data_IF_240522822538
#
_entry.id   IF_240522822538
#
_cell.length_a   1.000
_cell.length_b   1.000
_cell.length_c   1.000
_cell.angle_alpha   90.00
_cell.angle_beta   90.00
_cell.angle_gamma   90.00
#
_symmetry.space_group_name_H-M   'P 1'
#
loop_
_entity.id
_entity.type
_entity.pdbx_description
1 polymer ?
#
# COMPACT_ATOMS: atom_id res chain seq x y z
N UNK A 1 11.60 -18.08 22.96
CA UNK A 1 11.20 -16.75 22.31
C UNK A 1 12.30 -16.20 21.23
N UNK A 2 13.40 -15.93 22.00
CA UNK A 2 14.80 -15.66 21.04
C UNK A 2 15.30 -16.56 20.46
N UNK A 3 14.82 -17.85 21.06
CA UNK A 3 15.65 -19.27 20.28
C UNK A 3 15.56 -18.81 18.41
N UNK A 4 13.97 -18.21 18.42
CA UNK A 4 13.88 -18.10 16.38
C UNK A 4 14.91 -16.78 16.23
N UNK A 5 15.57 -16.57 16.56
CA UNK A 5 16.37 -15.25 16.27
C UNK A 5 17.63 -16.00 15.69
N UNK A 6 18.23 -16.97 16.37
CA UNK A 6 19.05 -17.71 15.80
C UNK A 6 19.06 -18.45 14.51
N UNK A 7 18.73 -17.90 13.75
CA UNK A 7 18.94 -18.27 12.26
C UNK A 7 20.28 -17.75 11.55
N UNK A 8 20.95 -18.27 10.36
CA UNK A 8 22.50 -18.11 9.97
C UNK A 8 22.03 -16.86 9.43
N UNK A 9 23.65 -16.18 9.48
CA UNK A 9 23.45 -14.54 9.19
C UNK A 9 23.39 -14.17 7.96
N UNK A 10 23.67 -15.35 6.93
CA UNK A 10 23.00 -14.90 5.43
C UNK A 10 21.70 -15.10 5.40
N UNK A 11 20.43 -15.45 6.25
CA UNK A 11 19.08 -15.21 5.90
C UNK A 11 19.01 -13.69 6.48
N UNK A 12 19.62 -13.15 7.62
CA UNK A 12 19.36 -12.01 7.75
C UNK A 12 19.90 -10.81 6.62
N UNK A 13 20.48 -10.95 6.51
CA UNK A 13 20.96 -10.45 5.08
C UNK A 13 20.80 -10.27 3.59
N UNK A 14 19.92 -11.10 3.61
CA UNK A 14 18.91 -11.58 2.15
C UNK A 14 17.51 -11.23 2.74
N UNK A 15 17.21 -11.17 3.55
CA UNK A 15 15.67 -10.45 4.25
C UNK A 15 16.08 -9.05 4.09
N UNK A 16 17.39 -8.15 4.81
CA UNK A 16 17.32 -6.61 4.69
C UNK A 16 17.85 -6.72 3.24
N UNK A 17 18.28 -7.08 2.39
CA UNK A 17 18.55 -7.01 1.12
C UNK A 17 17.74 -7.01 0.41
N UNK A 18 16.52 -7.96 0.63
CA UNK A 18 14.98 -7.55 -0.24
C UNK A 18 14.44 -6.20 0.40
N UNK A 19 14.30 -6.21 1.87
CA UNK A 19 13.14 -5.04 2.64
C UNK A 19 13.60 -3.46 2.22
N UNK A 20 15.39 -2.91 2.47
CA UNK A 20 15.87 -2.06 2.45
C UNK A 20 15.48 -1.45 0.74
N UNK A 21 15.23 -1.85 -0.46
CA UNK A 21 14.50 -1.16 -1.77
C UNK A 21 13.61 -1.43 -1.63
N UNK A 22 12.15 -2.01 -0.72
CA UNK A 22 11.53 -1.89 -1.27
C UNK A 22 10.52 -1.19 0.38
N UNK A 23 11.68 -0.79 1.14
CA UNK A 23 11.12 0.25 2.33
C UNK A 23 11.50 2.03 1.23
N UNK A 24 12.52 2.00 0.66
CA UNK A 24 12.54 3.03 -0.35
C UNK A 24 12.02 3.04 -1.18
N UNK A 25 11.32 2.48 -2.10
CA UNK A 25 10.51 2.17 -2.73
C UNK A 25 9.21 3.36 -2.32
N UNK A 26 8.67 2.62 -1.23
CA UNK A 26 7.40 2.61 -0.81
C UNK A 26 7.53 4.17 0.18
N UNK A 27 8.73 4.47 0.99
CA UNK A 27 9.06 5.82 1.09
C UNK A 27 8.75 6.96 -0.01
N UNK A 28 9.53 6.59 -1.15
CA UNK A 28 9.59 7.29 -2.96
C UNK A 28 7.91 7.38 -3.05
N UNK A 29 7.42 6.33 -3.22
CA UNK A 29 5.52 6.41 -3.62
C UNK A 29 4.83 7.61 -2.69
N UNK A 30 5.19 7.27 -1.00
CA UNK A 30 4.63 8.34 -0.11
C UNK A 30 4.87 9.58 -0.74
N UNK A 31 6.60 10.26 -0.79
CA UNK A 31 6.81 11.26 -0.84
C UNK A 31 6.22 12.30 -2.00
N UNK A 32 5.96 11.13 -3.26
CA UNK A 32 5.49 11.78 -4.29
C UNK A 32 3.83 12.02 -3.95
N UNK A 33 3.45 11.27 -3.42
CA UNK A 33 1.74 11.98 -3.26
C UNK A 33 1.68 13.11 -2.46
N UNK A 34 2.75 13.17 -1.33
CA UNK A 34 3.11 14.72 -1.11
C UNK A 34 3.64 15.83 -1.55
N UNK A 35 4.44 15.42 -2.30
CA UNK A 35 4.69 16.55 -3.33
C UNK A 35 3.72 17.07 -4.12
N UNK A 36 3.17 16.15 -4.89
CA UNK A 36 2.02 16.40 -5.75
C UNK A 36 1.34 17.47 -5.27
N UNK A 37 0.36 16.84 -3.67
CA UNK A 37 -0.16 17.56 -2.86
C UNK A 37 0.20 19.08 -2.87
N UNK A 38 1.40 19.18 -2.57
CA UNK A 38 2.08 20.38 -1.77
C UNK A 38 2.28 21.13 -2.95
N UNK A 39 2.53 21.01 -4.86
CA UNK A 39 2.89 21.75 -5.29
C UNK A 39 1.08 22.31 -5.73
N UNK A 40 0.69 21.27 -6.22
CA UNK A 40 -1.02 21.74 -6.51
C UNK A 40 -1.39 22.77 -5.15
N UNK A 41 -1.31 22.66 -3.98
CA UNK A 41 -1.39 23.87 -3.05
C UNK A 41 -1.33 25.03 -2.98
N UNK A 42 0.23 25.22 -3.86
CA UNK A 42 0.96 26.20 -4.04
C UNK A 42 -0.24 27.14 -4.85
N UNK A 43 -0.89 26.53 -6.05
CA UNK A 43 -2.13 27.04 -6.56
C UNK A 43 -3.10 27.98 -6.43
N UNK A 44 -3.39 27.44 -4.64
CA UNK A 44 -4.50 27.89 -4.02
C UNK A 44 -5.23 26.97 -2.91
N UNK A 45 -6.03 26.84 -2.41
CA UNK A 45 -7.01 25.90 -1.73
C UNK A 45 -8.16 25.20 -2.45
N UNK A 46 -8.75 26.31 -3.23
CA UNK A 46 -9.35 25.54 -4.15
C UNK A 46 -9.22 24.46 -5.15
N UNK A 47 -8.31 24.66 -5.82
CA UNK A 47 -7.28 23.58 -7.15
C UNK A 47 -6.73 22.73 -5.97
N UNK A 48 -6.61 22.09 -4.70
CA UNK A 48 -5.51 21.32 -3.76
C UNK A 48 -6.67 20.33 -3.39
N UNK A 49 -8.13 21.37 -3.70
CA UNK A 49 -9.67 20.81 -2.91
C UNK A 49 -10.08 20.02 -3.87
N UNK A 50 -10.10 20.30 -5.33
CA UNK A 50 -10.46 20.13 -6.73
C UNK A 50 -9.69 18.50 -6.85
N UNK A 51 -8.45 18.38 -6.82
CA UNK A 51 -7.50 17.23 -7.23
C UNK A 51 -7.74 16.41 -5.93
N UNK A 52 -7.58 17.12 -4.12
CA UNK A 52 -8.39 15.59 -3.47
C UNK A 52 -9.74 14.96 -4.17
N UNK A 53 -10.56 16.01 -4.27
CA UNK A 53 -11.74 14.93 -4.39
C UNK A 53 -11.37 13.97 -5.82
N UNK A 54 -10.93 14.51 -6.45
CA UNK A 54 -10.31 13.53 -7.76
C UNK A 54 -9.70 12.39 -7.40
N UNK A 55 -8.97 12.04 -6.61
CA UNK A 55 -8.39 10.91 -5.92
C UNK A 55 -8.96 10.29 -5.30
N UNK A 56 -10.11 10.68 -4.85
CA UNK A 56 -11.36 9.42 -4.38
C UNK A 56 -11.51 8.48 -5.36
N UNK A 57 -11.92 8.46 -6.15
CA UNK A 57 -12.04 7.18 -7.56
C UNK A 57 -10.63 6.85 -7.57
N UNK A 58 -9.70 7.42 -8.26
CA UNK A 58 -7.99 6.81 -8.27
C UNK A 58 -7.73 6.33 -7.11
N UNK A 59 -8.08 6.53 -5.71
CA UNK A 59 -7.54 5.31 -4.58
C UNK A 59 -8.54 4.30 -4.87
N UNK A 60 -9.60 4.03 -5.43
CA UNK A 60 -10.32 2.61 -5.74
C UNK A 60 -9.52 1.89 -6.74
N UNK A 61 -9.20 2.57 -7.97
CA UNK A 61 -8.40 1.79 -8.75
C UNK A 61 -6.90 1.39 -8.06
N UNK A 62 -6.55 2.39 -7.02
CA UNK A 62 -5.14 1.76 -6.66
C UNK A 62 -4.98 0.90 -5.49
N UNK A 63 -6.26 0.48 -5.14
CA UNK A 63 -6.84 -0.58 -4.01
C UNK A 63 -6.85 -2.07 -4.86
N UNK A 64 -7.82 -1.72 -6.13
CA UNK A 64 -7.66 -3.27 -6.65
C UNK A 64 -6.37 -3.75 -7.72
N UNK A 65 -5.59 -2.80 -8.17
CA UNK A 65 -4.17 -2.71 -8.40
C UNK A 65 -3.10 -3.23 -7.64
N UNK A 66 -3.01 -2.69 -6.24
CA UNK A 66 -2.71 -3.20 -5.49
C UNK A 66 -3.21 -4.40 -4.68
N UNK A 67 -4.59 -5.04 -4.48
CA UNK A 67 -4.94 -6.18 -4.17
C UNK A 67 -4.56 -7.56 -5.30
N UNK A 68 -4.37 -6.95 -6.71
CA UNK A 68 -3.85 -7.97 -7.95
C UNK A 68 -2.51 -8.26 -7.69
N UNK A 69 -1.78 -7.34 -6.97
CA UNK A 69 0.01 -7.38 -7.79
C UNK A 69 -0.28 -8.10 -6.40
N UNK A 70 -0.27 -7.96 -5.10
CA UNK A 70 -0.31 -8.96 -4.09
C UNK A 70 -0.61 -10.16 -4.36
N UNK A 71 -1.69 -10.27 -4.70
CA UNK A 71 -2.52 -11.47 -5.19
C UNK A 71 -1.20 -12.52 -5.69
N UNK A 72 -1.32 -11.59 -7.20
CA UNK A 72 -0.15 -12.82 -8.02
C UNK A 72 0.88 -12.73 -7.22
N UNK A 73 1.63 -12.05 -6.29
CA UNK A 73 2.95 -12.47 -5.35
C UNK A 73 3.07 -13.73 -4.62
N UNK A 74 1.90 -14.08 -4.64
CA UNK A 74 1.31 -15.20 -3.92
C UNK A 74 2.39 -16.59 -4.33
N UNK A 75 1.48 -16.70 -5.74
CA UNK A 75 1.87 -17.94 -6.87
C UNK A 75 3.12 -17.46 -7.08
N UNK A 76 3.48 -16.17 -7.29
CA UNK A 76 4.64 -16.40 -8.21
C UNK A 76 6.14 -16.57 -7.29
N UNK A 77 6.24 -16.05 -6.34
CA UNK A 77 7.17 -16.42 -5.44
C UNK A 77 7.11 -18.09 -5.09
N UNK A 78 6.22 -18.51 -4.60
CA UNK A 78 6.14 -19.95 -4.67
C UNK A 78 6.71 -20.75 -6.26
N UNK A 79 6.58 -20.03 -7.45
CA UNK A 79 6.93 -20.67 -8.45
C UNK A 79 8.00 -20.39 -8.72
N UNK A 80 8.58 -19.64 -8.19
CA UNK A 80 10.00 -18.91 -8.33
C UNK A 80 11.34 -19.57 -7.75
N UNK A 81 10.31 -20.25 -6.55
CA UNK A 81 11.20 -21.41 -5.59
C UNK A 81 11.28 -22.49 -6.76
N UNK A 82 10.57 -23.32 -7.28
CA UNK A 82 10.52 -23.72 -7.92
C UNK A 82 10.66 -24.08 -8.98
N UNK A 83 11.30 -22.76 -9.71
CA UNK A 83 12.07 -22.67 -10.94
C UNK A 83 11.19 -22.34 -12.28
N UNK A 84 10.02 -22.86 -11.80
CA UNK A 84 9.04 -22.97 -13.09
C UNK A 84 8.83 -20.99 -13.31
N UNK A 85 9.33 -21.26 -14.66
CA UNK A 85 9.52 -19.33 -14.95
C UNK A 85 7.99 -19.44 -16.20
N UNK A 86 7.68 -20.89 -16.19
CA UNK A 86 6.59 -20.48 -17.56
C UNK A 86 4.94 -20.30 -16.74
N UNK A 87 4.79 -21.19 -15.62
CA UNK A 87 3.65 -20.70 -14.42
C UNK A 87 3.83 -19.06 -14.40
N UNK A 88 5.01 -18.29 -13.90
CA UNK A 88 5.20 -17.14 -13.40
C UNK A 88 4.47 -16.22 -14.51
N UNK A 89 4.95 -16.05 -15.93
CA UNK A 89 4.53 -15.89 -17.29
C UNK A 89 3.19 -15.93 -17.10
N UNK A 90 2.17 -16.86 -16.85
CA UNK A 90 1.28 -17.44 -16.93
C UNK A 90 -0.30 -16.29 -15.95
N UNK A 91 0.79 -16.63 -14.86
CA UNK A 91 0.54 -15.47 -13.39
C UNK A 91 0.63 -14.27 -13.83
N UNK A 92 1.23 -13.93 -14.75
CA UNK A 92 1.77 -12.22 -15.06
C UNK A 92 0.58 -11.69 -15.94
N UNK A 93 0.52 -13.29 -16.71
CA UNK A 93 -0.51 -12.93 -18.13
C UNK A 93 -1.87 -12.69 -17.55
N UNK A 94 -2.17 -13.40 -16.52
CA UNK A 94 -3.65 -12.87 -16.18
C UNK A 94 -3.83 -11.90 -14.82
N UNK A 95 -2.62 -11.37 -14.58
CA UNK A 95 -2.37 -10.19 -13.69
C UNK A 95 -2.60 -8.72 -14.70
N UNK A 96 -1.55 -8.80 -15.91
CA UNK A 96 -1.81 -8.23 -17.02
C UNK A 96 -3.42 -7.72 -17.52
N UNK A 97 -4.03 -9.05 -18.09
CA UNK A 97 -5.29 -8.90 -18.52
C UNK A 97 -6.30 -8.54 -17.62
N UNK A 98 -6.49 -8.87 -16.04
CA UNK A 98 -7.52 -8.10 -15.26
C UNK A 98 -7.19 -7.08 -14.96
N UNK A 99 -5.75 -6.28 -14.52
CA UNK A 99 -5.62 -5.27 -14.50
C UNK A 99 -5.69 -4.14 -15.83
N UNK A 100 -5.12 -4.28 -16.53
CA UNK A 100 -5.35 -3.70 -18.32
C UNK A 100 -6.81 -3.40 -18.18
N UNK A 101 -7.65 -4.69 -18.40
CA UNK A 101 -9.33 -4.66 -18.41
C UNK A 101 -10.16 -3.50 -17.14
N UNK A 102 -9.43 -3.59 -16.40
CA UNK A 102 -10.32 -3.27 -14.98
C UNK A 102 -9.65 -1.68 -15.31
N UNK A 103 -8.27 -1.21 -15.53
CA UNK A 103 -8.24 0.27 -15.79
C UNK A 103 -8.82 0.94 -16.99
N UNK A 104 -8.81 -0.05 -18.02
CA UNK A 104 -9.05 0.60 -19.32
C UNK A 104 -10.59 0.64 -19.33
N UNK A 105 -11.59 0.11 -18.24
CA UNK A 105 -12.84 0.44 -17.75
C UNK A 105 -12.87 2.35 -17.29
N UNK A 106 -12.03 1.92 -16.10
CA UNK A 106 -11.81 3.06 -15.16
C UNK A 106 -11.63 4.21 -16.46
N UNK A 107 -10.27 4.44 -16.85
CA UNK A 107 -9.68 5.16 -17.94
C UNK A 107 -11.32 5.45 -19.21
N UNK A 108 -11.77 4.83 -19.32
CA UNK A 108 -12.97 5.11 -20.26
C UNK A 108 -14.11 6.02 -19.52
N UNK A 109 -14.47 5.25 -18.50
CA UNK A 109 -15.60 5.87 -17.69
C UNK A 109 -15.09 7.50 -17.02
N UNK A 110 -13.89 7.66 -16.61
CA UNK A 110 -13.29 8.93 -16.73
C UNK A 110 -12.98 10.18 -17.88
N UNK A 111 -12.35 9.19 -18.86
CA UNK A 111 -13.01 9.82 -20.46
C UNK A 111 -14.15 10.70 -20.57
N UNK A 112 -15.21 9.85 -20.43
CA UNK A 112 -16.25 10.16 -21.04
C UNK A 112 -17.44 10.43 -20.04
N UNK A 113 -17.54 10.03 -18.57
CA UNK A 113 -18.22 10.81 -17.26
C UNK A 113 -17.80 11.16 -15.93
N UNK A 114 -16.47 12.64 -16.51
CA UNK A 114 -15.20 12.33 -15.45
C UNK A 114 -16.53 13.92 -14.37
N UNK A 115 -17.34 14.41 -15.06
CA UNK A 115 -18.15 15.33 -13.95
C UNK A 115 -19.23 14.49 -13.44
N UNK A 116 -19.52 12.94 -13.57
CA UNK A 116 -20.76 12.52 -13.15
C UNK A 116 -20.21 11.77 -12.03
N UNK A 117 -18.91 11.05 -11.83
CA UNK A 117 -18.54 10.56 -10.83
C UNK A 117 -17.70 11.59 -9.85
N UNK A 118 -17.29 12.60 -10.27
CA UNK A 118 -16.88 13.76 -9.24
C UNK A 118 -17.87 14.07 -8.42
N UNK A 119 -19.61 14.24 -8.82
CA UNK A 119 -20.82 14.79 -8.29
C UNK A 119 -21.00 13.34 -7.60
N UNK A 120 -20.57 12.33 -7.43
CA UNK A 120 -20.77 11.11 -6.49
C UNK A 120 -19.63 11.88 -5.20
N UNK A 121 -19.19 12.38 -5.21
CA UNK A 121 -18.21 12.72 -4.30
C UNK A 121 -18.30 14.21 -3.65
N UNK A 122 -19.08 14.92 -4.58
CA UNK A 122 -19.00 16.41 -4.22
C UNK A 122 -20.06 17.27 -4.58
N UNK A 123 -21.04 17.77 -3.74
CA UNK A 123 -22.49 18.91 -4.79
C UNK A 123 -21.20 19.68 -5.08
N UNK A 124 -19.89 20.42 -5.15
CA UNK A 124 -19.41 22.02 -5.52
C UNK A 124 -19.40 21.64 -6.85
N UNK A 125 -19.90 21.93 -7.41
CA UNK A 125 -19.56 22.40 -9.18
C UNK A 125 -18.41 23.04 -9.49
N UNK A 126 -17.72 23.67 -8.89
CA UNK A 126 -16.84 24.38 -9.02
C UNK A 126 -15.47 23.50 -8.57
N UNK A 127 -15.68 22.64 -7.86
CA UNK A 127 -14.50 21.64 -7.54
C UNK A 127 -14.60 20.41 -8.51
N UNK A 128 -15.65 20.44 -9.12
CA UNK A 128 -16.14 19.46 -10.19
C UNK A 128 -15.34 20.12 -11.50
N UNK A 129 -15.55 21.31 -11.65
CA UNK A 129 -15.67 21.38 -13.05
C UNK A 129 -13.60 22.13 -12.98
N UNK A 130 -12.67 21.96 -11.75
CA UNK A 130 -11.60 22.19 -11.92
C UNK A 130 -11.12 20.67 -12.00
N UNK A 131 -11.97 20.06 -11.37
CA UNK A 131 -11.18 17.91 -11.23
C UNK A 131 -11.69 17.23 -12.79
N UNK A 132 -12.36 17.79 -13.06
CA UNK A 132 -12.87 17.27 -14.77
C UNK A 132 -11.27 17.03 -15.33
N UNK A 133 -10.73 18.13 -15.52
CA UNK A 133 -9.74 18.13 -16.99
C UNK A 133 -8.90 17.12 -16.47
N UNK A 134 -8.50 17.22 -15.12
CA UNK A 134 -7.42 16.28 -14.38
C UNK A 134 -7.55 15.07 -14.24
N UNK A 135 -8.81 14.45 -13.64
CA UNK A 135 -9.14 13.18 -13.49
C UNK A 135 -9.53 12.37 -14.74
N UNK A 136 -9.74 13.38 -16.23
CA UNK A 136 -9.70 12.88 -17.49
C UNK A 136 -8.03 12.50 -17.80
N UNK A 137 -7.43 13.57 -17.96
CA UNK A 137 -5.92 13.20 -17.99
C UNK A 137 -5.38 11.98 -17.33
N UNK A 138 -5.28 11.87 -16.14
CA UNK A 138 -4.83 10.99 -14.92
C UNK A 138 -5.68 9.56 -15.01
N UNK A 139 -6.98 9.50 -15.76
CA UNK A 139 -7.88 8.26 -15.75
C UNK A 139 -6.90 7.25 -16.61
N UNK A 140 -6.42 8.04 -17.67
CA UNK A 140 -5.62 6.98 -18.81
C UNK A 140 -4.17 6.63 -18.39
N UNK A 141 -3.36 7.60 -17.42
CA UNK A 141 -2.41 7.11 -16.58
C UNK A 141 -2.43 5.72 -16.09
N UNK A 142 -3.28 5.47 -15.81
CA UNK A 142 -3.94 4.40 -14.94
C UNK A 142 -3.76 3.11 -15.69
N UNK A 143 -4.02 2.79 -16.96
CA UNK A 143 -3.39 1.74 -17.66
C UNK A 143 -2.26 1.55 -17.66
N UNK A 144 -1.19 2.97 -17.85
CA UNK A 144 0.09 2.12 -17.97
C UNK A 144 0.63 1.89 -16.82
N UNK A 145 0.17 2.96 -15.63
CA UNK A 145 0.68 2.26 -14.23
C UNK A 145 0.05 0.80 -13.92
N UNK A 146 -1.21 0.25 -14.10
CA UNK A 146 -1.13 -0.94 -13.81
C UNK A 146 -0.48 -2.13 -14.77
N UNK A 147 -0.13 -1.81 -15.33
CA UNK A 147 0.55 -3.03 -16.60
C UNK A 147 1.90 -2.73 -15.77
N UNK A 148 2.81 -1.55 -15.46
CA UNK A 148 4.35 -1.34 -14.84
C UNK A 148 3.90 -1.89 -13.37
N UNK A 149 2.61 -1.62 -12.47
CA UNK A 149 2.74 -2.36 -11.05
C UNK A 149 2.41 -3.59 -10.77
N UNK A 150 1.98 -4.07 -11.29
CA UNK A 150 1.64 -6.19 -11.94
C UNK A 150 3.61 -6.82 -12.27
N UNK A 151 3.80 -5.67 -13.18
CA UNK A 151 5.72 -6.50 -13.74
C UNK A 151 6.89 -6.07 -12.75
N UNK A 152 6.46 -4.85 -11.73
CA UNK A 152 6.93 -4.59 -10.75
C UNK A 152 7.15 -5.16 -9.69
N UNK A 153 5.99 -5.70 -9.73
CA UNK A 153 5.53 -6.95 -8.15
C UNK A 153 5.74 -8.66 -8.45
N UNK A 154 6.01 -8.70 -9.90
CA UNK A 154 6.98 -9.73 -10.05
C UNK A 154 8.23 -9.96 -9.99
N UNK A 155 8.92 -8.70 -10.26
CA UNK A 155 10.11 -8.32 -10.11
C UNK A 155 10.75 -8.54 -8.73
N UNK A 156 9.66 -7.85 -7.57
CA UNK A 156 9.71 -8.14 -6.53
C UNK A 156 9.55 -9.70 -5.82
N UNK A 157 9.04 -10.02 -6.34
CA UNK A 157 8.76 -11.81 -6.04
C UNK A 157 9.27 -12.53 -6.60
N UNK A 158 10.34 -11.91 -7.71
CA UNK A 158 11.78 -12.82 -7.95
C UNK A 158 12.79 -12.72 -7.34
N UNK A 159 12.63 -11.61 -6.40
CA UNK A 159 14.32 -11.32 -5.90
C UNK A 159 14.68 -10.05 -6.43
N UNK A 160 14.09 -9.35 -7.17
CA UNK A 160 14.63 -8.57 -8.08
C UNK A 160 14.21 -6.99 -7.36
N UNK A 161 13.56 -6.74 -6.11
CA UNK A 161 13.22 -5.37 -5.47
C UNK A 161 13.87 -4.31 -6.43
N UNK A 162 15.01 -4.00 -6.43
CA UNK A 162 15.94 -3.28 -6.93
C UNK A 162 15.37 -2.25 -7.94
N UNK A 163 14.83 -3.47 -9.15
CA UNK A 163 14.40 -2.75 -10.29
C UNK A 163 13.04 -1.51 -10.06
N UNK A 164 12.15 -1.98 -9.34
CA UNK A 164 11.12 -1.58 -9.07
C UNK A 164 11.50 0.03 -8.23
N UNK A 165 12.87 -0.10 -7.17
CA UNK A 165 13.37 1.13 -6.64
C UNK A 165 13.39 2.37 -7.82
N UNK A 166 14.27 1.54 -8.56
CA UNK A 166 14.79 2.67 -9.84
C UNK A 166 14.09 3.19 -10.37
N UNK A 167 12.83 2.17 -11.21
CA UNK A 167 11.77 2.41 -11.60
C UNK A 167 10.82 3.57 -11.69
N UNK A 168 10.66 3.55 -10.09
CA UNK A 168 10.00 4.55 -8.98
C UNK A 168 10.57 5.90 -8.66
N UNK A 169 11.84 5.78 -8.80
CA UNK A 169 13.08 6.46 -8.57
C UNK A 169 12.55 7.73 -9.94
N UNK A 170 13.21 6.85 -10.93
CA UNK A 170 12.79 7.81 -12.40
C UNK A 170 11.46 8.30 -12.39
N UNK A 171 10.34 7.74 -12.25
CA UNK A 171 9.49 8.38 -12.35
C UNK A 171 8.86 9.32 -11.47
N UNK A 172 8.97 9.60 -10.10
CA UNK A 172 9.15 10.69 -9.76
C UNK A 172 10.15 11.75 -9.74
N UNK A 173 11.17 11.54 -10.41
CA UNK A 173 12.19 12.42 -10.31
C UNK A 173 11.06 13.36 -11.81
N UNK A 174 11.02 12.69 -12.88
CA UNK A 174 9.90 12.91 -13.85
C UNK A 174 8.80 13.49 -13.73
N UNK A 175 7.87 13.23 -12.71
CA UNK A 175 6.89 13.82 -12.23
C UNK A 175 7.03 15.34 -11.49
N UNK A 176 8.18 15.27 -10.64
CA UNK A 176 8.67 16.28 -9.64
C UNK A 176 8.86 17.41 -10.51
N UNK A 177 9.83 17.46 -11.60
CA UNK A 177 10.10 18.33 -12.43
C UNK A 177 9.34 18.41 -13.55
N UNK A 178 8.23 17.59 -14.10
CA UNK A 178 7.06 18.27 -14.70
C UNK A 178 6.26 19.16 -14.10
N UNK A 179 5.89 18.82 -13.07
CA UNK A 179 5.09 19.40 -11.86
C UNK A 179 5.54 21.05 -11.77
N UNK A 180 6.88 21.05 -12.17
CA UNK A 180 7.38 22.12 -11.69
C UNK A 180 7.15 22.86 -13.15
N UNK A 181 7.78 22.42 -14.35
CA UNK A 181 7.53 22.91 -15.93
C UNK A 181 6.10 23.32 -15.88
N UNK A 182 5.12 22.18 -15.65
CA UNK A 182 4.16 22.80 -16.42
C UNK A 182 3.02 23.01 -15.44
N UNK A 183 2.66 23.01 -13.88
CA UNK A 183 2.30 23.55 -13.33
C UNK A 183 2.43 25.27 -12.76
N UNK A 184 3.79 25.08 -13.10
CA UNK A 184 4.22 26.72 -12.91
C UNK A 184 4.69 27.98 -14.33
N UNK A 185 4.85 26.89 -15.18
CA UNK A 185 4.89 27.44 -16.75
C UNK A 185 6.54 27.94 -16.78
N UNK A 186 7.23 26.95 -16.22
CA UNK A 186 8.60 27.33 -16.43
C UNK A 186 9.17 26.39 -17.49
N UNK A 187 10.40 26.71 -18.09
CA UNK A 187 11.08 26.31 -18.86
C UNK A 187 10.36 26.84 -20.55
N UNK A 188 10.01 27.95 -20.48
CA UNK A 188 9.48 28.41 -22.20
C UNK A 188 7.70 27.56 -21.89
N UNK A 189 6.96 26.53 -21.24
CA UNK A 189 6.20 26.45 -21.35
C UNK A 189 4.99 27.02 -20.82
N UNK A 190 3.91 26.57 -20.86
CA UNK A 190 2.55 27.65 -20.39
C UNK A 190 2.37 27.33 -19.15
N UNK A 191 1.63 27.97 -18.51
CA UNK A 191 1.30 27.63 -16.64
C UNK A 191 0.05 26.88 -17.26
N UNK A 192 0.32 25.79 -16.94
CA UNK A 192 -1.20 24.81 -16.78
C UNK A 192 -1.82 24.21 -16.12
N UNK A 193 -1.26 24.87 -14.72
CA UNK A 193 -2.04 24.87 -13.17
C UNK A 193 -2.29 22.89 -13.08
N UNK A 194 -3.26 22.72 -12.36
CA UNK A 194 -4.32 21.68 -12.56
C UNK A 194 -3.77 20.84 -13.49
N UNK A 195 -3.94 21.06 -14.51
CA UNK A 195 -4.16 20.27 -15.50
C UNK A 195 -2.73 19.88 -16.06
N UNK A 196 -1.56 20.73 -15.92
CA UNK A 196 -0.43 20.77 -15.78
C UNK A 196 0.24 19.41 -15.00
N UNK A 197 -0.02 19.67 -13.96
CA UNK A 197 -0.31 18.59 -12.60
C UNK A 197 -0.76 16.79 -13.11
N UNK A 198 -1.86 17.17 -13.90
CA UNK A 198 -2.10 15.73 -14.18
C UNK A 198 -1.51 15.07 -15.65
N UNK A 199 -0.82 15.94 -16.64
CA UNK A 199 0.19 16.04 -17.81
C UNK A 199 1.65 15.75 -16.96
N UNK A 200 1.90 15.89 -16.17
CA UNK A 200 3.36 15.60 -15.58
C UNK A 200 3.32 14.26 -14.48
N UNK A 201 1.97 13.73 -13.99
CA UNK A 201 1.60 12.06 -13.72
C UNK A 201 1.31 11.68 -14.67
N UNK A 202 0.75 11.63 -15.83
CA UNK A 202 0.53 11.47 -17.15
C UNK A 202 1.94 10.75 -17.52
N UNK A 203 3.23 12.18 -17.57
CA UNK A 203 4.55 11.69 -18.36
C UNK A 203 4.78 10.68 -17.74
N UNK A 204 5.15 10.60 -16.24
CA UNK A 204 5.45 9.84 -15.47
C UNK A 204 5.22 8.55 -15.22
N UNK A 205 4.17 8.52 -15.64
CA UNK A 205 3.60 6.48 -16.09
C UNK A 205 3.85 6.32 -17.71
N UNK A 206 3.88 6.94 -18.23
CA UNK A 206 4.97 6.59 -19.60
C UNK A 206 6.36 6.43 -19.25
N UNK A 207 7.32 6.94 -18.77
CA UNK A 207 8.09 7.19 -18.40
C UNK A 207 8.79 5.55 -17.18
N UNK A 208 7.43 5.21 -16.74
CA UNK A 208 7.47 3.77 -15.94
C UNK A 208 7.30 2.95 -16.43
N UNK A 209 6.34 3.07 -17.52
CA UNK A 209 5.85 1.86 -18.29
C UNK A 209 7.34 1.70 -19.45
N UNK A 210 7.62 2.99 -19.87
CA UNK A 210 8.80 2.14 -20.88
C UNK A 210 10.05 1.53 -20.26
N UNK A 211 10.48 2.11 -19.00
CA UNK A 211 11.09 1.94 -18.38
C UNK A 211 11.20 0.18 -17.52
N UNK A 212 9.67 -0.22 -17.42
CA UNK A 212 9.48 -1.53 -16.89
C UNK A 212 9.28 -2.19 -18.45
N UNK A 213 8.61 -1.87 -19.37
CA UNK A 213 8.21 -2.74 -20.50
C UNK A 213 10.22 -3.11 -21.50
N UNK A 214 10.28 -1.99 -21.23
CA UNK A 214 11.69 -2.21 -22.27
C UNK A 214 12.67 -3.19 -20.96
N UNK A 215 13.24 -3.34 -19.61
CA UNK A 215 13.67 -4.36 -19.26
C UNK A 215 12.87 -5.94 -19.32
N UNK A 216 11.05 -5.51 -19.36
CA UNK A 216 10.80 -6.86 -19.52
C UNK A 216 11.50 -7.71 -20.97
N UNK A 217 11.85 -6.79 -22.03
CA UNK A 217 12.22 -7.56 -23.24
C UNK A 217 13.47 -7.86 -23.30
N UNK A 218 14.62 -7.03 -21.84
CA UNK A 218 15.60 -7.75 -21.96
C UNK A 218 16.37 -8.83 -20.98
N UNK A 219 14.92 -8.69 -20.27
CA UNK A 219 15.22 -9.57 -18.91
C UNK A 219 15.54 -11.29 -19.32
N UNK A 220 16.93 -11.71 -18.91
CA UNK A 220 16.70 -13.08 -19.00
C UNK A 220 16.69 -14.20 -17.29
N UNK A 221 16.18 -13.54 -16.85
CA UNK A 221 16.13 -13.97 -15.89
C UNK A 221 14.70 -15.06 -15.38
N UNK A 222 13.74 -14.34 -16.02
CA UNK A 222 12.50 -14.81 -16.54
C UNK A 222 12.07 -13.97 -17.94
N UNK A 223 12.26 -14.75 -19.11
CA UNK A 223 12.07 -13.89 -20.20
C UNK A 223 10.65 -13.76 -20.71
N UNK A 224 9.92 -13.29 -21.12
CA UNK A 224 8.67 -12.96 -21.63
C UNK A 224 8.65 -14.20 -23.14
N UNK A 225 7.48 -14.70 -21.93
CA UNK A 225 6.92 -15.91 -23.03
C UNK A 225 5.83 -15.75 -23.49
N UNK A 226 5.57 -15.52 -24.70
CA UNK A 226 4.14 -14.72 -25.29
C UNK A 226 3.23 -15.57 -25.04
N UNK A 227 3.88 -16.62 -25.27
CA UNK A 227 2.66 -17.84 -25.23
C UNK A 227 2.20 -18.47 -24.36
N UNK A 228 3.11 -18.38 -23.02
CA UNK A 228 2.45 -18.34 -21.67
C UNK A 228 1.36 -17.27 -21.38
N UNK A 229 1.99 -15.94 -21.64
CA UNK A 229 1.01 -14.79 -21.27
C UNK A 229 -0.03 -14.85 -21.98
N UNK A 230 -0.11 -14.73 -23.21
CA UNK A 230 -1.73 -14.98 -23.87
C UNK A 230 -2.56 -16.01 -23.59
N UNK A 231 -1.93 -17.28 -23.45
CA UNK A 231 -2.86 -18.34 -23.15
C UNK A 231 -2.84 -18.83 -21.67
N UNK A 232 -2.82 -17.99 -20.83
CA UNK A 232 -2.68 -18.70 -19.40
C UNK A 232 -3.44 -20.16 -18.91
N UNK A 233 -4.47 -20.61 -19.83
CA UNK A 233 -5.12 -21.70 -19.42
C UNK A 233 -5.95 -21.66 -18.28
N UNK A 234 -7.14 -22.35 -18.34
CA UNK A 234 -8.30 -22.18 -17.54
C UNK A 234 -7.70 -22.50 -15.91
N UNK A 235 -7.11 -23.72 -15.81
CA UNK A 235 -6.22 -23.71 -14.41
C UNK A 235 -5.67 -22.78 -13.74
N UNK A 236 -4.62 -22.42 -14.39
CA UNK A 236 -4.17 -21.25 -13.88
C UNK A 236 -4.76 -20.07 -13.28
N UNK A 237 -5.75 -19.68 -14.20
CA UNK A 237 -6.85 -18.52 -14.29
C UNK A 237 -7.55 -19.12 -12.55
N UNK A 238 -8.18 -20.30 -12.41
CA UNK A 238 -8.88 -20.36 -11.54
C UNK A 238 -8.00 -20.70 -10.15
N UNK A 239 -6.81 -21.24 -10.03
CA UNK A 239 -6.20 -20.74 -9.44
C UNK A 239 -5.22 -19.20 -8.97
N UNK A 240 -5.51 -18.39 -10.08
CA UNK A 240 -5.23 -16.82 -9.49
C UNK A 240 -6.18 -16.38 -8.86
N UNK A 241 -7.33 -16.92 -9.30
CA UNK A 241 -8.95 -16.13 -8.28
C UNK A 241 -8.61 -17.00 -7.21
N UNK A 242 -8.46 -18.12 -7.04
CA UNK A 242 -8.72 -18.71 -5.73
C UNK A 242 -7.52 -17.79 -4.61
N UNK A 243 -6.51 -17.54 -5.33
CA UNK A 243 -5.55 -17.28 -4.38
C UNK A 243 -5.57 -15.40 -4.43
N UNK A 244 -5.63 -14.78 -5.38
CA UNK A 244 -5.97 -13.19 -5.59
C UNK A 244 -6.75 -13.00 -4.77
N UNK A 245 -8.00 -13.38 -5.25
CA UNK A 245 -9.73 -12.82 -5.04
C UNK A 245 -9.57 -12.29 -2.96
N UNK A 246 -9.43 -13.25 -2.34
CA UNK A 246 -9.43 -13.26 -0.97
C UNK A 246 -8.25 -12.17 -0.93
N UNK A 247 -7.64 -11.87 -1.39
CA UNK A 247 -6.34 -10.47 -1.03
C UNK A 247 -6.99 -8.90 -1.62
N UNK A 248 -7.10 -9.13 -2.81
CA UNK A 248 -7.98 -8.10 -2.93
C UNK A 248 -9.31 -7.89 -2.29
N UNK A 249 -10.04 -8.83 -1.84
CA UNK A 249 -10.82 -8.42 -0.86
C UNK A 249 -10.65 -7.85 0.63
N UNK A 250 -9.23 -8.45 0.76
CA UNK A 250 -8.67 -7.93 1.95
C UNK A 250 -8.20 -6.45 2.08
N UNK A 251 -7.72 -6.01 1.02
CA UNK A 251 -7.58 -4.40 0.82
C UNK A 251 -8.83 -3.70 0.71
N UNK A 252 -9.46 -4.41 -0.06
CA UNK A 252 -10.89 -3.34 -0.15
C UNK A 252 -11.59 -3.46 0.97
N UNK A 253 -11.82 -4.03 1.65
CA UNK A 253 -12.65 -4.27 3.28
C UNK A 253 -11.36 -3.83 4.00
N UNK A 254 -10.60 -3.49 4.22
CA UNK A 254 -9.47 -2.83 4.75
C UNK A 254 -9.91 -1.57 4.35
N UNK A 255 -9.85 -1.02 2.86
CA UNK A 255 -9.61 0.44 2.71
C UNK A 255 -10.71 1.07 3.08
N UNK A 256 -11.77 0.75 2.85
CA UNK A 256 -13.08 0.64 3.50
C UNK A 256 -13.51 1.08 4.93
N UNK A 257 -12.95 -0.20 5.76
CA UNK A 257 -12.93 0.37 6.64
C UNK A 257 -12.31 1.46 7.63
N UNK A 258 -11.05 2.14 7.03
CA UNK A 258 -10.24 2.91 7.82
C UNK A 258 -11.26 4.24 7.34
N UNK A 259 -11.79 4.34 5.50
CA UNK A 259 -12.72 5.41 5.33
C UNK A 259 -13.85 5.52 6.26
N UNK A 260 -14.44 4.35 6.80
CA UNK A 260 -15.20 4.66 8.25
C UNK A 260 -15.09 5.61 9.17
N UNK A 261 -13.50 5.34 9.75
CA UNK A 261 -13.09 5.88 10.77
C UNK A 261 -13.47 7.64 10.63
N UNK A 262 -12.90 8.10 9.27
CA UNK A 262 -13.40 9.23 9.10
C UNK A 262 -14.41 9.80 9.33
N UNK A 263 -15.81 8.67 8.68
CA UNK A 263 -16.73 9.08 8.48
C UNK A 263 -17.73 9.34 9.63
N UNK A 264 -16.92 8.61 11.05
CA UNK A 264 -17.54 8.31 12.31
C UNK A 264 -16.79 9.43 13.16
N UNK A 265 -15.75 9.98 12.73
CA UNK A 265 -14.80 11.25 13.34
C UNK A 265 -15.83 12.38 12.70
N UNK A 266 -16.40 12.55 11.59
CA UNK A 266 -17.14 13.48 11.07
C UNK A 266 -18.82 13.91 11.91
N UNK A 267 -18.72 12.78 12.21
CA UNK A 267 -20.11 13.29 13.39
C UNK A 267 -19.92 13.42 14.54
N UNK A 268 -18.70 13.50 15.62
CA UNK A 268 -18.66 13.36 16.28
C UNK A 268 -18.01 15.34 16.28
N UNK A 269 -18.28 15.76 17.71
CA UNK A 269 -18.02 16.79 18.50
C UNK A 269 -16.43 17.39 18.23
N UNK A 270 -16.42 18.78 17.82
CA UNK A 270 -15.46 19.14 17.07
C UNK A 270 -14.62 18.57 16.11
N UNK A 271 -15.55 17.71 14.98
CA UNK A 271 -15.23 17.08 14.02
C UNK A 271 -13.61 17.99 13.13
N UNK A 272 -14.08 18.74 13.45
CA UNK A 272 -13.24 19.53 12.45
C UNK A 272 -11.14 19.41 12.80
N UNK A 273 -11.01 19.52 14.17
CA UNK A 273 -10.44 19.65 14.64
C UNK A 273 -10.26 17.76 15.00
N UNK A 274 -10.72 17.05 15.01
CA UNK A 274 -10.20 15.65 15.14
C UNK A 274 -10.14 15.08 14.20
N UNK A 275 -10.42 15.76 12.50
CA UNK A 275 -9.92 14.80 11.36
C UNK A 275 -8.76 15.62 10.75
N UNK A 276 -8.59 16.79 11.86
CA UNK A 276 -7.16 17.58 10.81
C UNK A 276 -6.00 16.83 11.80
N UNK A 277 -6.11 16.47 13.09
CA UNK A 277 -5.22 15.53 14.23
C UNK A 277 -4.75 14.13 13.85
N UNK A 278 -5.93 13.69 13.29
CA UNK A 278 -5.91 12.76 12.58
C UNK A 278 -5.29 12.16 11.37
N UNK A 279 -5.31 13.24 10.08
CA UNK A 279 -4.96 13.45 9.07
C UNK A 279 -3.20 13.80 9.12
N UNK A 280 -3.10 14.25 9.97
CA UNK A 280 -1.56 15.27 10.39
C UNK A 280 -0.95 13.64 10.86
N UNK A 281 -1.51 13.21 12.35
CA UNK A 281 -1.15 12.30 13.02
C UNK A 281 -0.45 10.45 12.17
N UNK A 282 -1.75 10.60 11.09
CA UNK A 282 -1.57 9.51 10.12
C UNK A 282 -0.59 9.44 9.04
N UNK A 283 -0.30 10.82 8.61
CA UNK A 283 0.96 11.02 7.56
C UNK A 283 2.11 10.91 8.45
N UNK A 284 2.01 11.22 9.56
CA UNK A 284 3.46 10.92 10.62
C UNK A 284 3.61 9.55 10.47
N UNK A 285 2.37 8.78 10.81
CA UNK A 285 2.68 6.93 10.56
C UNK A 285 3.20 6.43 9.59
N UNK A 286 2.40 7.28 8.37
CA UNK A 286 2.66 6.13 7.21
C UNK A 286 4.19 6.46 6.44
N UNK A 287 5.14 7.50 7.24
CA UNK A 287 6.08 7.39 6.85
C UNK A 287 7.06 6.48 7.51
N UNK A 288 6.82 5.83 8.83
CA UNK A 288 6.89 4.81 9.61
C UNK A 288 6.82 3.27 9.25
N UNK A 289 5.56 3.64 8.49
CA UNK A 289 5.25 2.02 8.36
C UNK A 289 5.87 1.74 7.25
N UNK A 290 6.09 2.85 6.24
CA UNK A 290 7.05 2.45 5.00
C UNK A 290 8.15 0.96 5.28
N UNK A 291 8.64 0.96 6.57
CA UNK A 291 9.49 0.41 6.59
C UNK A 291 9.14 -0.80 7.35
N UNK A 292 8.11 -1.10 8.03
CA UNK A 292 6.96 -2.16 8.05
C UNK A 292 6.79 -2.96 6.92
N UNK A 293 5.97 -2.88 6.13
CA UNK A 293 5.64 -2.99 5.22
C UNK A 293 6.92 -3.11 3.82
N UNK A 294 7.49 -2.71 4.06
CA UNK A 294 8.89 -3.36 3.28
C UNK A 294 9.38 -4.84 3.63
N UNK A 295 9.55 -4.47 5.57
CA UNK A 295 10.21 -6.18 5.84
C UNK A 295 8.70 -7.08 5.25
N UNK A 296 7.48 -7.06 5.55
CA UNK A 296 6.52 -7.80 5.13
C UNK A 296 6.53 -8.31 3.90
N UNK A 297 6.69 -7.37 2.88
CA UNK A 297 6.63 -8.02 1.38
C UNK A 297 7.81 -8.60 1.02
N UNK A 298 9.00 -8.54 2.31
CA UNK A 298 10.64 -9.44 1.83
C UNK A 298 10.12 -10.52 2.31
N UNK A 299 9.17 -10.51 3.68
CA UNK A 299 9.27 -11.89 4.35
C UNK A 299 8.31 -12.85 2.94
N UNK A 300 7.31 -11.97 2.53
CA UNK A 300 6.19 -12.96 1.91
C UNK A 300 7.12 -13.74 0.55
N UNK A 301 8.08 -13.07 -0.35
CA UNK A 301 9.06 -13.58 -1.17
C UNK A 301 10.14 -14.56 -0.73
N UNK A 302 10.47 -14.40 0.83
CA UNK A 302 11.08 -15.72 1.57
C UNK A 302 10.59 -16.45 1.79
N UNK A 303 9.54 -16.51 2.57
CA UNK A 303 8.46 -17.65 2.90
C UNK A 303 8.07 -18.72 1.65
N UNK A 304 7.34 -17.67 0.81
CA UNK A 304 7.01 -18.47 -0.72
C UNK A 304 8.05 -18.79 -1.34
N UNK A 305 9.03 -18.06 -1.73
CA UNK A 305 10.48 -19.44 -2.13
C UNK A 305 10.51 -20.46 -1.42
N UNK A 306 11.03 -20.18 -0.04
CA UNK A 306 11.56 -21.38 0.82
C UNK A 306 10.36 -22.35 0.47
N UNK A 307 8.61 -22.37 0.35
CA UNK A 307 7.62 -23.44 0.09
C UNK A 307 7.83 -23.82 -1.60
N UNK A 308 8.12 -23.09 -1.95
CA UNK A 308 8.53 -23.58 -3.77
C UNK A 308 9.60 -24.28 -3.90
N UNK A 309 10.68 -24.68 -3.28
CA UNK A 309 11.87 -25.18 -3.44
C UNK A 309 11.47 -26.58 -2.35
N UNK A 310 10.64 -26.74 -1.54
CA UNK A 310 10.09 -27.60 -1.19
C UNK A 310 11.14 -28.02 0.31
N UNK A 311 11.24 -27.08 0.68
CA UNK A 311 12.03 -27.18 2.41
C UNK A 311 10.97 -27.32 3.74
N UNK A 312 11.79 -28.38 4.33
CA UNK A 312 10.71 -28.90 5.63
C UNK A 312 9.68 -28.43 6.42
N UNK A 313 8.76 -28.37 6.36
CA UNK A 313 7.47 -28.21 7.32
C UNK A 313 7.88 -26.85 8.45
N UNK A 314 9.38 -27.71 8.91
CA UNK A 314 9.43 -27.02 10.57
C UNK A 314 10.88 -26.12 9.96
N UNK A 315 11.16 -26.39 9.00
CA UNK A 315 12.13 -24.80 8.34
C UNK A 315 11.45 -23.66 7.44
N UNK A 316 10.26 -23.98 7.19
CA UNK A 316 9.31 -22.78 6.80
C UNK A 316 8.95 -22.07 8.24
N UNK A 317 8.16 -22.91 8.80
CA UNK A 317 7.79 -22.43 10.18
C UNK A 317 8.41 -21.64 10.93
N UNK A 318 9.71 -22.37 11.23
CA UNK A 318 10.74 -21.39 12.19
C UNK A 318 11.39 -20.05 11.34
N UNK A 319 10.95 -20.06 9.74
CA UNK A 319 11.61 -18.89 9.01
C UNK A 319 10.46 -17.69 9.63
N UNK A 320 8.80 -18.12 9.42
CA UNK A 320 8.06 -17.55 9.37
C UNK A 320 8.10 -16.60 10.86
N UNK A 321 8.26 -17.43 11.77
CA UNK A 321 8.70 -16.92 13.39
C UNK A 321 9.75 -16.02 13.09
N UNK A 322 10.74 -16.10 12.40
CA UNK A 322 11.97 -15.57 12.96
C UNK A 322 11.58 -13.90 12.05
N UNK A 323 10.55 -13.85 11.07
CA UNK A 323 10.61 -12.38 9.95
C UNK A 323 9.47 -11.74 11.16
N UNK A 324 8.66 -12.43 11.93
CA UNK A 324 7.50 -11.46 12.50
C UNK A 324 8.30 -11.04 13.42
N UNK A 325 8.83 -11.97 14.28
CA UNK A 325 10.05 -11.40 15.54
C UNK A 325 11.23 -10.30 15.03
N UNK A 326 11.29 -10.60 14.29
CA UNK A 326 12.09 -9.22 13.18
C UNK A 326 11.55 -8.02 13.59
N UNK A 327 10.79 -8.20 12.43
CA UNK A 327 9.72 -7.06 12.27
C UNK A 327 9.62 -6.09 13.60
N UNK A 328 8.74 -7.51 14.68
CA UNK A 328 8.20 -6.72 15.92
C UNK A 328 9.43 -5.88 16.41
N UNK A 329 10.89 -6.35 16.32
CA UNK A 329 11.84 -5.60 17.32
C UNK A 329 12.06 -4.21 16.21
N UNK A 330 12.14 -4.65 14.83
CA UNK A 330 12.56 -3.11 13.69
C UNK A 330 11.49 -2.58 13.81
N UNK A 331 10.12 -2.97 14.07
CA UNK A 331 9.14 -1.91 14.58
C UNK A 331 8.94 -0.69 15.56
N UNK A 332 9.65 -2.00 17.34
CA UNK A 332 9.87 -0.99 17.97
C UNK A 332 10.94 0.06 18.32
N UNK A 333 11.99 -0.69 17.37
CA UNK A 333 13.39 0.59 17.10
C UNK A 333 12.56 1.66 16.38
N UNK A 334 11.51 1.82 14.97
CA UNK A 334 11.10 2.11 14.60
C UNK A 334 9.99 3.32 15.80
N UNK A 335 9.32 2.98 16.40
CA UNK A 335 8.56 3.48 17.00
C UNK A 335 8.88 4.52 18.40
N UNK A 336 10.28 4.25 18.66
CA UNK A 336 11.23 5.19 19.24
C UNK A 336 12.13 5.75 18.74
N UNK A 337 12.01 5.82 17.33
CA UNK A 337 11.80 6.98 16.08
C UNK A 337 11.40 7.74 16.03
N UNK A 338 9.94 7.64 15.80
CA UNK A 338 8.89 8.16 15.88
C UNK A 338 8.67 9.16 16.88
N UNK A 339 8.72 8.45 17.74
CA UNK A 339 8.41 9.63 19.14
C UNK A 339 9.70 10.88 19.47
N UNK A 340 11.42 10.10 19.41
CA UNK A 340 12.07 10.96 19.13
C UNK A 340 11.89 12.24 18.39
N UNK A 341 11.55 11.96 17.39
CA UNK A 341 11.09 13.02 15.63
C UNK A 341 10.40 13.58 16.09
N UNK A 342 9.08 13.32 16.93
CA UNK A 342 7.65 13.93 17.14
C UNK A 342 8.39 14.77 17.92
N UNK A 343 9.27 14.60 18.81
CA UNK A 343 9.54 15.73 20.33
C UNK A 343 10.52 16.36 19.97
N UNK A 344 11.31 16.44 19.00
CA UNK A 344 12.78 16.68 18.91
C UNK A 344 12.94 18.05 17.72
N UNK A 345 11.33 17.30 16.74
CA UNK A 345 11.42 17.76 15.05
C UNK A 345 10.18 18.24 14.80
N UNK A 346 9.01 16.93 15.26
CA UNK A 346 7.59 17.37 13.97
C UNK A 346 6.81 18.08 15.42
N UNK A 347 6.88 18.42 16.45
CA UNK A 347 6.31 18.85 17.63
C UNK A 347 6.57 20.13 17.10
N UNK A 348 7.88 20.82 17.47
CA UNK A 348 8.25 22.08 17.70
C UNK A 348 8.59 23.36 16.27
N UNK A 349 8.52 22.45 15.23
CA UNK A 349 9.00 22.98 13.70
C UNK A 349 7.80 22.40 12.94
N UNK A 350 7.37 21.31 12.87
CA UNK A 350 6.90 21.12 11.60
C UNK A 350 4.97 21.23 11.89
N UNK A 351 4.71 20.76 12.80
CA UNK A 351 3.32 20.90 13.41
C UNK A 351 2.80 22.32 13.48
N UNK A 352 3.45 23.92 14.06
CA UNK A 352 2.86 24.67 13.59
C UNK A 352 2.97 25.60 12.12
N UNK A 353 3.69 24.42 10.89
CA UNK A 353 2.94 24.91 10.24
C UNK A 353 1.90 24.65 9.12
N UNK A 354 0.96 23.85 10.09
CA UNK A 354 0.31 23.23 9.37
C UNK A 354 -1.15 23.94 10.35
N UNK A 355 -1.09 24.62 11.06
CA UNK A 355 -1.79 26.09 11.55
C UNK A 355 -2.71 25.40 12.46
N UNK A 356 -2.51 24.34 12.94
CA UNK A 356 -3.76 23.09 13.84
C UNK A 356 -4.37 24.08 14.79
N UNK A 357 -5.16 24.28 15.53
CA UNK A 357 -6.40 24.63 16.75
C UNK A 357 -5.31 23.82 18.00
N UNK A 358 -5.09 23.68 19.04
CA UNK A 358 -4.54 23.85 20.36
C UNK A 358 -5.38 22.73 20.39
N UNK A 359 -6.09 22.08 20.00
CA UNK A 359 -7.34 20.85 20.27
C UNK A 359 -6.57 20.57 19.41
N UNK A 360 -6.65 20.21 18.05
CA UNK A 360 -5.85 19.14 17.32
C UNK A 360 -4.79 19.49 17.50
N UNK A 361 -3.96 20.01 18.09
CA UNK A 361 -2.41 20.02 18.55
C UNK A 361 -2.29 18.42 18.99
N UNK A 362 -3.30 18.74 20.37
CA UNK A 362 -2.98 18.08 21.63
C UNK A 362 -3.64 16.26 21.03
N UNK A 363 -4.70 16.31 20.57
CA UNK A 363 -5.14 15.25 20.07
C UNK A 363 -4.16 14.81 18.66
N UNK A 364 -3.55 15.25 18.33
CA UNK A 364 -2.59 14.97 17.03
C UNK A 364 -1.47 14.39 17.88
N UNK A 365 -1.02 14.76 19.20
CA UNK A 365 0.31 14.44 19.85
C UNK A 365 -0.48 13.32 20.64
N UNK A 366 -1.40 13.15 21.16
CA UNK A 366 -2.18 11.35 21.55
C UNK A 366 -2.64 10.80 20.49
N UNK A 367 -2.52 10.88 19.44
CA UNK A 367 -2.58 9.59 18.50
C UNK A 367 -1.04 9.25 17.92
N UNK A 368 -0.21 10.14 17.97
CA UNK A 368 1.01 10.28 17.56
C UNK A 368 1.54 9.45 18.88
N UNK A 369 1.64 9.23 19.78
CA UNK A 369 1.59 8.17 21.10
C UNK A 369 1.14 7.17 20.98
N UNK A 370 -0.28 6.88 20.47
CA UNK A 370 -1.02 5.45 20.24
C UNK A 370 -0.48 4.72 19.06
N UNK A 371 0.04 5.71 17.80
CA UNK A 371 0.86 5.06 16.46
C UNK A 371 2.41 4.43 17.33
N UNK A 372 2.86 4.96 17.82
CA UNK A 372 4.21 4.64 18.43
C UNK A 372 4.31 3.71 19.07
N UNK A 373 3.56 3.82 20.23
CA UNK A 373 3.13 2.63 21.48
C UNK A 373 2.53 0.75 21.01
N UNK A 374 1.49 1.45 19.63
CA UNK A 374 1.70 0.14 19.00
C UNK A 374 2.09 -0.48 17.56
N UNK A 375 2.94 0.37 17.53
CA UNK A 375 4.30 -0.23 16.44
C UNK A 375 4.52 -1.56 16.40
N UNK A 376 5.26 -1.68 17.43
CA UNK A 376 5.68 -3.55 17.31
C UNK A 376 4.94 -4.05 17.19
N UNK A 377 3.61 -4.10 16.91
CA UNK A 377 1.94 -4.85 17.35
C UNK A 377 1.57 -4.77 15.63
N UNK A 378 1.90 -3.49 15.12
CA UNK A 378 1.99 -3.47 13.95
C UNK A 378 2.55 -4.00 12.93
N UNK A 379 3.78 -3.63 13.50
CA UNK A 379 5.36 -4.58 12.81
C UNK A 379 4.65 -6.52 12.81
N UNK A 380 4.34 -6.98 14.00
CA UNK A 380 4.11 -8.14 13.82
C UNK A 380 2.84 -8.23 13.24
N UNK A 381 2.01 -8.01 13.49
CA UNK A 381 0.39 -7.71 12.19
C UNK A 381 0.59 -8.07 10.83
N UNK A 382 1.29 -6.91 10.51
CA UNK A 382 1.88 -6.76 8.87
C UNK A 382 2.42 -7.59 8.46
N UNK A 383 3.80 -8.08 9.01
CA UNK A 383 4.72 -9.01 8.49
C UNK A 383 3.80 -10.83 8.49
N UNK A 384 3.14 -10.74 9.52
CA UNK A 384 2.07 -12.02 9.87
C UNK A 384 1.19 -11.66 8.54
N UNK A 385 0.58 -11.07 8.33
CA UNK A 385 -1.15 -11.00 7.15
C UNK A 385 0.08 -10.89 6.14
N UNK A 386 0.48 -10.19 5.74
CA UNK A 386 1.40 -9.57 4.22
C UNK A 386 2.15 -10.60 4.45
N UNK A 387 3.21 -10.79 5.25
CA UNK A 387 4.38 -11.45 4.48
C UNK A 387 4.85 -13.26 4.85
N UNK A 388 4.16 -13.52 6.18
CA UNK A 388 3.54 -14.98 5.96
C UNK A 388 3.07 -16.09 5.56
N UNK A 389 1.14 -15.23 6.27
CA UNK A 389 0.42 -16.03 6.09
C UNK A 389 -0.04 -15.79 4.09
N UNK A 390 -0.16 -14.87 3.68
CA UNK A 390 -0.12 -14.75 2.19
C UNK A 390 1.04 -15.34 1.49
N UNK A 391 2.27 -15.32 2.33
CA UNK A 391 3.79 -15.79 1.16
C UNK A 391 3.26 -17.72 1.56
N UNK A 392 2.74 -17.87 2.77
CA UNK A 392 2.41 -19.53 3.18
C UNK A 392 1.38 -20.04 2.33
N UNK A 393 0.35 -19.11 1.32
CA UNK A 393 -0.36 -19.53 0.93
C UNK A 393 -1.89 -19.26 1.30
N UNK A 394 -2.12 -18.95 2.64
CA UNK A 394 -3.19 -19.42 3.68
C UNK A 394 -4.25 -17.67 3.77
N UNK A 395 -4.46 -17.48 2.36
CA UNK A 395 -4.86 -16.38 2.10
C UNK A 395 -6.39 -15.81 2.96
N UNK A 396 -7.12 -16.87 2.90
CA UNK A 396 -8.27 -16.98 3.54
C UNK A 396 -7.79 -16.54 5.10
N UNK A 397 -7.42 -17.44 6.25
CA UNK A 397 -7.02 -16.77 7.34
C UNK A 397 -6.31 -15.68 7.14
N UNK A 398 -5.52 -14.83 6.26
CA UNK A 398 -5.08 -13.39 6.04
C UNK A 398 -6.19 -12.91 6.20
N UNK A 399 -7.32 -12.96 5.19
CA UNK A 399 -7.89 -12.00 5.49
C UNK A 399 -9.18 -11.62 6.38
N UNK A 400 -9.43 -13.02 7.10
CA UNK A 400 -10.51 -13.04 8.24
C UNK A 400 -9.52 -12.50 9.66
N UNK A 401 -7.91 -12.86 9.81
CA UNK A 401 -7.57 -12.29 10.81
C UNK A 401 -7.51 -10.46 10.96
N UNK A 402 -6.43 -10.37 9.45
CA UNK A 402 -7.03 -8.39 9.35
C UNK A 402 -8.23 -8.04 9.44
N UNK A 403 -9.19 -8.57 8.64
CA UNK A 403 -10.76 -7.39 8.72
C UNK A 403 -11.49 -7.59 9.94
N UNK A 404 -11.50 -8.60 10.41
CA UNK A 404 -12.12 -8.81 11.96
C UNK A 404 -12.37 -8.36 13.07
N UNK A 405 -10.57 -8.16 13.37
CA UNK A 405 -10.29 -6.69 14.45
C UNK A 405 -11.23 -5.39 14.22
N UNK A 406 -10.68 -5.08 12.82
CA UNK A 406 -11.32 -4.19 12.59
C UNK A 406 -12.98 -3.48 11.96
N UNK A 407 -13.32 -4.65 11.82
CA UNK A 407 -14.99 -4.74 11.51
C UNK A 407 -15.61 -4.85 12.79
N UNK A 408 -15.13 -5.80 13.89
CA UNK A 408 -15.58 -6.81 14.55
C UNK A 408 -15.64 -5.77 16.14
N UNK A 409 -14.48 -5.11 16.31
CA UNK A 409 -13.46 -4.60 17.20
C UNK A 409 -13.93 -3.31 17.29
N UNK A 410 -12.77 -2.49 16.27
CA UNK A 410 -12.74 -0.97 16.32
C UNK A 410 -13.25 -0.35 15.69
N UNK A 411 -14.09 -0.31 14.84
CA UNK A 411 -15.35 0.04 13.94
C UNK A 411 -16.72 0.01 15.34
N UNK A 412 -17.13 -0.96 15.53
CA UNK A 412 -18.30 -0.90 16.72
C UNK A 412 -17.67 0.07 17.82
N UNK A 413 -16.57 -0.08 18.25
CA UNK A 413 -15.93 0.50 19.56
C UNK A 413 -15.85 2.20 19.35
N UNK A 414 -15.47 2.46 18.14
CA UNK A 414 -15.24 3.91 17.87
C UNK A 414 -16.99 4.19 17.38
N UNK A 415 -17.77 3.89 16.82
CA UNK A 415 -18.81 3.60 17.32
C UNK A 415 -19.36 4.15 18.56
N UNK A 416 -19.67 3.06 19.13
CA UNK A 416 -19.94 3.19 21.02
C UNK A 416 -19.57 4.68 21.44
N UNK A 417 -17.81 4.17 21.48
CA UNK A 417 -17.62 5.48 22.35
C UNK A 417 -18.06 6.93 22.00
N UNK A 418 -17.70 6.87 20.53
CA UNK A 418 -17.96 8.40 19.84
C UNK A 418 -19.44 8.65 19.86
N UNK A 419 -20.02 7.93 18.78
CA UNK A 419 -21.24 8.39 18.40
C UNK A 419 -22.56 8.37 19.68
N UNK A 420 -22.40 6.98 20.97
CA UNK A 420 -23.57 6.49 21.51
C UNK A 420 -23.14 7.39 22.62
N UNK A 421 -21.66 7.08 23.07
CA UNK A 421 -21.33 7.30 24.71
C UNK A 421 -20.39 8.83 24.93
N UNK A 422 -20.51 9.47 23.53
CA UNK A 422 -19.90 10.98 22.87
C UNK A 422 -18.83 11.15 24.43
N UNK A 423 -17.85 10.22 24.28
CA UNK A 423 -16.68 10.22 25.32
C UNK A 423 -15.93 11.81 24.73
N UNK A 424 -15.45 12.39 25.94
CA UNK A 424 -13.91 13.32 25.31
C UNK A 424 -13.23 12.71 23.80
N UNK A 425 -12.85 14.00 23.01
CA UNK A 425 -12.17 13.23 21.85
C UNK A 425 -10.81 12.85 22.27
N UNK A 426 -10.24 13.27 23.17
CA UNK A 426 -8.79 12.29 23.51
C UNK A 426 -8.88 11.13 23.75
N UNK A 427 -10.13 10.73 24.53
CA UNK A 427 -10.36 9.09 25.30
C UNK A 427 -10.38 8.64 23.47
N UNK A 428 -11.38 9.17 23.09
CA UNK A 428 -11.50 8.42 21.50
C UNK A 428 -10.40 8.64 20.60
N UNK A 429 -9.53 9.07 20.89
CA UNK A 429 -7.99 9.02 19.82
C UNK A 429 -7.50 7.48 20.81
N UNK A 430 -7.51 7.15 22.04
CA UNK A 430 -6.88 5.70 22.05
C UNK A 430 -7.37 5.33 21.78
N UNK A 431 -8.66 4.72 20.91
CA UNK A 431 -9.21 4.03 19.81
C UNK A 431 -8.39 3.51 19.04
N UNK A 432 -7.48 4.35 18.20
CA UNK A 432 -7.07 4.68 16.75
C UNK A 432 -5.91 3.19 16.13
N UNK A 433 -5.68 2.71 17.14
CA UNK A 433 -4.71 1.52 17.07
C UNK A 433 -5.22 0.09 17.44
N UNK A 434 -6.42 -0.47 18.19
CA UNK A 434 -7.12 -0.84 18.88
C UNK A 434 -7.13 -1.81 17.78
N UNK A 435 -7.02 -2.35 16.80
CA UNK A 435 -7.10 -3.85 15.72
C UNK A 435 -5.60 -3.96 15.99
N UNK A 436 -4.29 -3.56 16.19
CA UNK A 436 -3.20 -4.59 16.30
C UNK A 436 -3.27 -4.97 17.91
N UNK A 437 -3.85 -4.71 18.27
CA UNK A 437 -3.93 -5.37 19.73
C UNK A 437 -4.82 -6.32 19.65
N UNK A 438 -6.15 -6.18 19.08
CA UNK A 438 -6.91 -7.33 18.65
C UNK A 438 -6.51 -8.34 17.47
N UNK A 439 -5.88 -8.18 16.86
CA UNK A 439 -4.97 -9.20 15.75
C UNK A 439 -3.90 -10.17 16.58
N UNK A 440 -3.67 -9.45 17.40
CA UNK A 440 -1.85 -10.27 17.68
C UNK A 440 -2.41 -11.55 18.17
N UNK A 441 -3.41 -11.63 19.23
CA UNK A 441 -3.51 -12.96 19.70
C UNK A 441 -3.87 -14.17 19.31
N UNK A 442 -4.83 -13.92 18.48
CA UNK A 442 -5.21 -14.78 16.91
C UNK A 442 -3.62 -14.92 16.10
N UNK A 443 -3.41 -14.41 15.60
CA UNK A 443 -1.98 -13.92 14.51
C UNK A 443 -1.04 -15.12 15.56
N UNK A 444 -0.66 -14.51 16.79
CA UNK A 444 0.39 -15.47 17.58
C UNK A 444 -0.26 -17.51 17.37
N UNK A 445 -1.19 -17.60 17.69
CA UNK A 445 -1.83 -18.66 17.69
C UNK A 445 -1.91 -19.22 16.30
N UNK A 446 -2.14 -18.62 14.94
CA UNK A 446 -1.89 -19.24 13.63
C UNK A 446 -0.75 -19.33 13.12
N UNK A 447 0.46 -18.34 13.37
CA UNK A 447 1.84 -19.06 13.01
C UNK A 447 2.76 -19.59 14.32
N UNK A 448 1.89 -19.85 15.38
CA UNK A 448 2.59 -21.44 15.86
C UNK A 448 1.96 -22.49 15.62
N UNK A 449 0.67 -22.43 15.21
CA UNK A 449 0.45 -23.99 14.06
C UNK A 449 0.47 -24.27 13.49
N UNK A 450 1.43 -23.50 12.70
CA UNK A 450 1.74 -24.12 11.42
C UNK A 450 0.78 -24.50 10.29
N UNK A 451 -0.10 -24.27 10.47
CA UNK A 451 -1.24 -24.48 9.71
C UNK A 451 -1.17 -23.47 7.98
N UNK A 452 -0.85 -22.42 8.34
CA UNK A 452 -0.53 -21.41 7.40
C UNK A 452 0.14 -21.68 6.08
N UNK A 453 1.18 -22.78 6.47
CA UNK A 453 2.05 -23.98 5.45
C UNK A 453 1.15 -24.38 3.92
N UNK A 454 1.29 -23.86 3.18
CA UNK A 454 0.65 -24.40 1.43
C UNK A 454 1.52 -24.49 0.61
N UNK A 455 1.61 -25.65 0.09
CA UNK A 455 2.34 -25.55 -1.15
C UNK A 455 1.17 -25.24 -2.44
N UNK A 456 1.16 -24.07 -2.98
CA UNK A 456 0.21 -23.90 -3.90
C UNK A 456 0.36 -24.38 -5.32
N UNK A 457 1.60 -24.54 -5.71
CA UNK A 457 2.42 -25.14 -6.66
C UNK A 457 2.36 -26.64 -7.00
N UNK A 458 1.78 -27.67 -6.29
CA UNK A 458 1.27 -28.37 -6.73
C UNK A 458 -0.01 -29.19 -6.60
N UNK A 459 -0.52 -29.81 -7.86
CA UNK A 459 -2.05 -30.21 -8.24
C UNK A 459 -2.45 -31.35 -7.30
N UNK A 460 -3.29 -31.03 -6.72
CA UNK A 460 -4.13 -32.01 -5.84
C UNK A 460 -4.51 -33.11 -6.80
#
# INVERSE_FOLDING_TARGET
>A
MFSYLRQPRGFYRRLFLLALPIIVQNLITTSLGFLDTFMVGLLGSEQMSAVTVANVPIFIIQLIVFGLQSGSSVLISQYWGRGDRESINRVMGIGFCIAGSVSTLFALIMAFFPADVLLLVTDNLRLVAIGTPYIRIVGFSYILNSLSSIYIGMQRSIENPRFGMLVFGASMFCNTVGNYVLIFGKLGFPALGVTGAAAATLLSRVVEFALAFGYALRCRTVPLQWSALLRPGREMLRRFVHYSAPVLANETLWGVGYSLITVIMGHMAASGDLIAAYTVAGSIDKLSTAGIYGIANAAAVIVGKEIGIGSSHESVVRIGKAVCLTAFLFALALGGVELLAFFTLLRPYVLPLFSLSAGAAAMCAVMVYCYAGVMPLHGFSSTMVVGVLRGGGDVRASLLIDNFPLWCVELPLMCLLGLVLKVPNEMFCLCIAIEHLAKTPVGLWRIHSGKWVHDITRSD
#
